data_IF_717733327445
#
_entry.id   IF_717733327445
#
_cell.length_a   1.000
_cell.length_b   1.000
_cell.length_c   1.000
_cell.angle_alpha   90.00
_cell.angle_beta   90.00
_cell.angle_gamma   90.00
#
_symmetry.space_group_name_H-M   'P 1'
#
loop_
_entity.id
_entity.type
_entity.pdbx_description
1 polymer ?
#
# COMPACT_ATOMS: atom_id res chain seq x y z
N UNK A 1 -29.75 3.66 25.57
CA UNK A 1 -28.49 3.46 24.71
C UNK A 1 -28.02 2.52 25.59
N UNK A 2 -27.97 1.21 24.88
CA UNK A 2 -26.94 -0.01 25.15
C UNK A 2 -26.05 0.24 25.16
N UNK A 3 -25.11 0.09 26.02
CA UNK A 3 -23.45 -0.21 26.02
C UNK A 3 -23.08 -0.89 25.28
N UNK A 4 -22.11 -1.19 24.48
CA UNK A 4 -21.83 -2.25 23.32
C UNK A 4 -20.88 -2.64 24.24
N UNK A 5 -20.85 -3.75 24.82
CA UNK A 5 -20.01 -4.57 25.76
C UNK A 5 -18.54 -4.33 24.81
N UNK A 6 -17.32 -3.98 25.61
CA UNK A 6 -16.35 -3.45 25.14
C UNK A 6 -15.19 -4.85 24.37
N UNK A 7 -15.45 -5.88 25.04
CA UNK A 7 -14.31 -7.01 24.21
C UNK A 7 -14.74 -7.38 23.02
N UNK A 8 -16.54 -6.49 22.58
CA UNK A 8 -17.01 -6.94 21.03
C UNK A 8 -16.59 -5.74 20.26
N UNK A 9 -16.15 -4.38 20.95
CA UNK A 9 -15.84 -3.35 20.03
C UNK A 9 -14.54 -3.92 19.82
N UNK A 10 -13.59 -4.35 20.15
CA UNK A 10 -12.32 -4.71 20.30
C UNK A 10 -12.16 -5.81 19.07
N UNK A 11 -12.51 -7.11 18.89
CA UNK A 11 -13.09 -7.96 17.93
C UNK A 11 -13.16 -6.92 17.21
N UNK A 12 -14.37 -6.06 16.37
CA UNK A 12 -14.55 -4.87 15.31
C UNK A 12 -13.48 -4.79 14.86
N UNK A 13 -13.03 -4.09 15.76
CA UNK A 13 -11.88 -2.62 15.35
C UNK A 13 -10.67 -3.90 14.69
N UNK A 14 -10.26 -4.86 15.31
CA UNK A 14 -9.63 -6.10 14.72
C UNK A 14 -9.70 -6.38 13.82
N UNK A 15 -11.00 -7.06 13.51
CA UNK A 15 -11.73 -7.38 11.81
C UNK A 15 -10.96 -6.54 10.98
N UNK A 16 -11.83 -4.80 11.39
CA UNK A 16 -11.33 -3.95 10.50
C UNK A 16 -10.19 -3.77 9.95
N UNK A 17 -9.08 -3.68 11.01
CA UNK A 17 -7.71 -3.88 10.69
C UNK A 17 -7.26 -5.16 9.58
N UNK A 18 -7.93 -5.84 10.10
CA UNK A 18 -7.07 -6.90 9.14
C UNK A 18 -8.21 -6.71 7.79
N UNK A 19 -9.11 -5.94 7.57
CA UNK A 19 -9.82 -6.07 6.13
C UNK A 19 -8.70 -4.78 5.58
N UNK A 20 -8.75 -3.85 6.48
CA UNK A 20 -7.63 -3.00 5.40
C UNK A 20 -6.18 -3.57 5.27
N UNK A 21 -5.27 -3.95 6.21
CA UNK A 21 -4.27 -4.50 6.04
C UNK A 21 -4.14 -5.72 4.42
N UNK A 22 -5.69 -6.48 4.50
CA UNK A 22 -5.44 -6.58 2.99
C UNK A 22 -5.72 -5.84 1.95
N UNK A 23 -6.15 -4.75 2.01
CA UNK A 23 -6.70 -4.11 1.57
C UNK A 23 -5.27 -2.86 0.79
N UNK A 24 -4.91 -3.32 1.29
CA UNK A 24 -3.45 -2.49 1.07
C UNK A 24 -2.60 -3.79 0.69
N UNK A 25 -2.04 -4.85 1.17
CA UNK A 25 -1.78 -5.54 0.39
C UNK A 25 -2.20 -5.77 -1.26
N UNK A 26 -3.14 -5.63 -1.02
CA UNK A 26 -4.05 -6.26 -2.79
C UNK A 26 -3.77 -4.70 -3.57
N UNK A 27 -3.32 -3.14 -3.08
CA UNK A 27 -3.15 -2.39 -3.36
C UNK A 27 -1.37 -2.67 -3.71
N UNK A 28 -0.96 -2.59 -2.94
CA UNK A 28 1.09 -3.14 -3.16
C UNK A 28 0.99 -4.06 -4.27
N UNK A 29 0.70 -5.59 -4.27
CA UNK A 29 0.21 -6.06 -5.41
C UNK A 29 0.16 -5.56 -6.79
N UNK A 30 -0.72 -4.61 -6.93
CA UNK A 30 -1.15 -3.65 -8.20
C UNK A 30 -0.10 -3.21 -8.46
N UNK A 31 0.32 -2.17 -7.32
CA UNK A 31 1.72 -1.42 -7.65
C UNK A 31 2.46 -2.08 -8.50
N UNK A 32 3.12 -3.22 -7.58
CA UNK A 32 4.45 -4.04 -8.44
C UNK A 32 4.36 -4.62 -9.64
N UNK A 33 2.76 -4.72 -9.83
CA UNK A 33 2.45 -4.96 -11.36
C UNK A 33 2.91 -3.60 -12.45
N UNK A 34 1.83 -2.52 -11.86
CA UNK A 34 2.57 -1.37 -12.30
C UNK A 34 4.02 -1.12 -12.78
N UNK A 35 4.21 -1.20 -11.75
CA UNK A 35 6.52 -0.65 -12.06
C UNK A 35 6.99 -1.52 -12.81
N UNK A 36 6.55 -3.60 -13.12
CA UNK A 36 6.60 -3.70 -13.95
C UNK A 36 6.10 -3.83 -15.19
N UNK A 37 5.52 -3.47 -16.12
CA UNK A 37 5.14 -2.33 -17.16
C UNK A 37 6.25 -1.40 -17.32
N UNK A 38 6.36 -0.25 -16.21
CA UNK A 38 6.72 0.34 -16.17
C UNK A 38 8.63 0.64 -16.79
N UNK A 39 8.92 -0.78 -16.34
CA UNK A 39 10.05 -1.30 -16.46
C UNK A 39 10.18 -1.87 -17.94
N UNK A 40 9.11 -2.44 -17.99
CA UNK A 40 9.26 -2.64 -20.16
C UNK A 40 8.75 -1.63 -21.15
N UNK A 41 8.11 -0.45 -20.57
CA UNK A 41 8.34 0.68 -21.45
C UNK A 41 9.50 0.99 -21.50
N UNK A 42 10.55 1.35 -20.60
CA UNK A 42 12.19 1.81 -20.66
C UNK A 42 12.51 0.69 -21.26
N UNK A 43 12.48 -0.45 -20.88
CA UNK A 43 13.72 -1.13 -22.03
C UNK A 43 13.44 -0.95 -23.19
N UNK A 44 11.87 -1.50 -24.05
CA UNK A 44 11.88 -1.10 -25.37
C UNK A 44 12.18 0.09 -26.35
N UNK A 45 12.03 1.28 -25.02
CA UNK A 45 12.48 2.78 -25.00
C UNK A 45 14.10 3.09 -25.47
N UNK A 46 14.45 2.43 -24.34
CA UNK A 46 15.93 1.98 -24.96
C UNK A 46 16.63 1.47 -26.16
N UNK A 47 15.98 0.12 -26.49
CA UNK A 47 16.25 -0.99 -27.26
C UNK A 47 15.59 0.13 -29.03
N UNK A 48 14.45 0.63 -28.89
CA UNK A 48 14.10 1.53 -29.67
C UNK A 48 15.24 2.67 -30.04
N UNK A 49 15.66 3.24 -29.15
CA UNK A 49 16.46 4.30 -29.30
C UNK A 49 18.15 3.47 -29.88
N UNK A 50 18.47 2.72 -29.37
CA UNK A 50 20.02 2.31 -30.13
C UNK A 50 19.61 2.04 -31.56
N UNK A 51 18.26 1.38 -31.86
CA UNK A 51 17.77 0.58 -33.39
C UNK A 51 18.02 2.27 -34.34
N UNK A 52 17.28 3.21 -34.00
CA UNK A 52 17.24 4.46 -34.56
C UNK A 52 18.76 5.00 -34.92
N UNK A 53 19.25 5.22 -33.76
CA UNK A 53 20.51 6.28 -33.37
C UNK A 53 21.72 5.04 -34.36
N UNK A 54 21.48 3.45 -34.18
CA UNK A 54 22.50 3.04 -35.03
C UNK A 54 22.38 2.86 -36.60
N UNK A 55 21.28 3.79 -37.01
CA UNK A 55 20.54 3.67 -38.58
C UNK A 55 21.22 4.57 -39.06
N UNK A 56 22.57 4.92 -38.87
CA UNK A 56 23.23 6.10 -39.27
C UNK A 56 23.28 5.50 -40.77
N UNK A 57 23.98 6.98 -41.72
CA UNK A 57 24.29 7.00 -42.84
C UNK A 57 25.02 6.11 -43.41
N UNK A 58 24.56 5.25 -44.16
CA UNK A 58 25.90 3.90 -44.71
C UNK A 58 26.28 5.00 -45.86
N UNK A 59 27.24 4.99 -45.98
CA UNK A 59 28.24 5.87 -46.92
C UNK A 59 27.96 5.46 -48.69
N UNK A 60 27.60 5.63 -49.47
CA UNK A 60 27.57 5.54 -50.53
C UNK A 60 26.73 4.87 -51.05
N UNK A 61 25.36 4.38 -50.26
CA UNK A 61 24.28 3.61 -50.99
C UNK A 61 24.26 4.09 -52.19
N UNK A 62 23.17 2.93 -52.82
CA UNK A 62 22.43 3.57 -53.83
C UNK A 62 21.37 3.78 -53.50
N UNK A 63 20.79 5.17 -54.29
CA UNK A 63 18.86 5.63 -53.77
C UNK A 63 18.17 5.11 -53.00
N UNK A 64 17.86 3.79 -53.39
CA UNK A 64 16.72 3.05 -53.09
C UNK A 64 17.19 1.98 -51.92
N UNK A 65 18.63 1.78 -51.87
CA UNK A 65 18.59 1.63 -50.01
C UNK A 65 19.29 2.62 -49.08
N UNK A 66 19.08 3.85 -49.62
CA UNK A 66 19.07 4.99 -48.76
C UNK A 66 17.71 5.50 -48.36
N UNK A 67 16.64 5.36 -49.19
CA UNK A 67 15.08 5.29 -48.82
C UNK A 67 15.02 4.48 -47.83
N UNK A 68 15.09 3.68 -48.45
CA UNK A 68 14.59 2.21 -47.69
C UNK A 68 15.47 2.49 -45.48
N UNK A 69 16.70 2.19 -45.70
CA UNK A 69 17.49 3.05 -44.67
C UNK A 69 16.76 4.44 -43.63
N UNK A 70 16.06 5.12 -44.29
CA UNK A 70 15.15 6.62 -43.74
C UNK A 70 14.09 6.39 -43.56
N UNK A 71 13.06 5.51 -44.32
CA UNK A 71 12.13 4.81 -44.13
C UNK A 71 11.75 4.08 -42.78
N UNK A 72 13.35 3.33 -42.53
CA UNK A 72 13.24 2.18 -41.45
C UNK A 72 13.15 2.88 -40.14
N UNK A 73 14.36 3.89 -40.18
CA UNK A 73 14.88 5.14 -38.92
C UNK A 73 13.22 6.00 -38.70
N UNK A 74 12.64 6.82 -39.47
CA UNK A 74 11.52 7.32 -39.40
C UNK A 74 10.70 6.46 -38.85
N UNK A 75 10.04 4.83 -39.54
CA UNK A 75 9.09 4.24 -38.59
C UNK A 75 9.46 3.72 -37.13
N UNK A 76 10.96 3.54 -36.79
CA UNK A 76 10.84 3.33 -35.32
C UNK A 76 11.36 4.76 -34.51
N UNK A 77 11.35 5.60 -35.26
CA UNK A 77 11.37 6.67 -34.48
C UNK A 77 10.00 7.35 -34.20
N UNK A 78 8.88 7.13 -34.70
CA UNK A 78 7.80 7.21 -34.57
C UNK A 78 7.05 5.94 -33.65
N UNK A 79 7.88 4.76 -33.74
CA UNK A 79 7.35 3.88 -33.07
C UNK A 79 7.87 4.49 -31.62
N UNK A 80 9.20 5.24 -31.00
CA UNK A 80 9.64 4.98 -30.00
C UNK A 80 9.04 6.62 -29.54
N UNK A 81 8.25 7.33 -29.73
CA UNK A 81 7.26 8.63 -29.74
C UNK A 81 6.02 8.10 -29.12
N UNK A 82 5.06 7.12 -29.76
CA UNK A 82 4.33 6.74 -29.64
C UNK A 82 4.30 6.00 -28.13
N UNK A 83 5.08 4.94 -27.81
CA UNK A 83 5.56 4.21 -26.54
C UNK A 83 6.22 5.33 -25.58
N UNK A 84 6.20 6.38 -25.87
CA UNK A 84 6.45 7.58 -24.35
C UNK A 84 5.50 7.81 -24.36
N UNK A 85 4.85 8.51 -24.84
CA UNK A 85 3.58 8.51 -24.90
C UNK A 85 2.71 7.91 -23.79
N UNK A 86 2.82 6.64 -24.10
CA UNK A 86 2.30 5.47 -23.73
C UNK A 86 2.79 5.51 -22.08
N UNK A 87 3.82 5.39 -21.97
CA UNK A 87 4.28 5.58 -20.68
C UNK A 87 4.34 6.42 -19.72
N UNK A 88 4.53 8.26 -20.63
CA UNK A 88 3.71 9.03 -19.95
C UNK A 88 2.10 8.89 -19.24
N UNK A 89 1.17 7.97 -19.99
CA UNK A 89 -0.18 7.61 -19.67
C UNK A 89 -0.24 7.12 -18.84
N UNK A 90 0.62 6.26 -18.48
CA UNK A 90 1.11 4.76 -17.35
C UNK A 90 1.45 4.85 -16.31
N UNK A 91 2.51 6.51 -16.27
CA UNK A 91 2.59 6.99 -15.21
C UNK A 91 2.13 7.70 -14.73
N UNK A 92 1.25 8.73 -15.24
CA UNK A 92 0.07 9.67 -14.63
C UNK A 92 -1.18 8.22 -13.84
N UNK A 93 -1.37 7.41 -14.14
CA UNK A 93 -2.25 5.82 -14.18
C UNK A 93 -2.13 5.94 -12.40
N UNK A 94 -0.61 5.14 -12.47
CA UNK A 94 0.21 4.75 -11.50
C UNK A 94 0.57 5.88 -10.56
N UNK A 95 0.42 6.94 -10.74
CA UNK A 95 0.93 8.21 -9.55
C UNK A 95 -1.23 8.44 -9.00
N UNK A 96 -2.37 7.83 -9.79
CA UNK A 96 -3.82 7.81 -8.90
C UNK A 96 -2.99 6.65 -8.22
N UNK A 97 -2.47 5.38 -8.45
CA UNK A 97 -3.25 4.29 -7.73
C UNK A 97 -2.35 4.49 -6.44
N UNK A 98 -0.58 4.98 -6.52
CA UNK A 98 -0.10 5.51 -5.74
C UNK A 98 -0.55 6.61 -4.30
N UNK A 99 -1.37 7.55 -5.00
CA UNK A 99 -2.24 8.27 -4.27
C UNK A 99 -3.61 7.48 -3.49
N UNK A 100 -3.55 6.27 -3.95
CA UNK A 100 -4.61 5.84 -3.31
C UNK A 100 -4.12 4.84 -2.31
N UNK A 101 -2.94 3.72 -2.77
CA UNK A 101 -2.21 3.06 -1.70
C UNK A 101 -1.95 3.78 -0.36
N UNK A 102 -1.47 5.07 -0.81
CA UNK A 102 -1.08 5.88 0.50
C UNK A 102 -2.36 6.43 1.82
N UNK A 103 -3.61 6.66 0.62
CA UNK A 103 -4.40 6.70 0.98
C UNK A 103 -5.30 5.63 2.36
N UNK A 104 -4.84 4.09 1.62
CA UNK A 104 -5.10 2.92 2.46
C UNK A 104 -4.33 2.84 3.17
N UNK A 105 -3.29 3.14 3.55
CA UNK A 105 -1.99 3.10 4.57
C UNK A 105 -2.34 3.86 5.59
N UNK A 106 -2.85 4.78 5.39
CA UNK A 106 -3.30 6.02 6.58
C UNK A 106 -4.31 5.69 7.20
N UNK A 107 -5.62 4.89 6.25
CA UNK A 107 -6.75 4.24 7.27
C UNK A 107 -6.56 3.62 7.87
N UNK A 108 -5.87 2.37 7.78
CA UNK A 108 -5.08 1.31 8.13
C UNK A 108 -4.64 1.42 9.67
N UNK A 109 -3.40 2.22 9.35
CA UNK A 109 -2.91 2.76 10.49
C UNK A 109 -3.36 3.59 11.43
N UNK A 110 -4.90 4.77 11.33
CA UNK A 110 -5.38 5.14 12.29
C UNK A 110 -6.30 4.16 12.88
N UNK A 111 -6.85 3.32 11.79
CA UNK A 111 -7.49 2.12 12.81
C UNK A 111 -7.03 1.23 13.77
N UNK A 112 -5.53 0.83 13.38
CA UNK A 112 -4.78 0.39 14.37
C UNK A 112 -4.41 1.16 15.60
N UNK A 113 -4.11 2.37 15.36
CA UNK A 113 -3.91 3.27 17.03
C UNK A 113 -5.18 2.92 17.09
N UNK A 114 -6.13 3.47 16.94
CA UNK A 114 -7.72 2.96 17.55
C UNK A 114 -7.76 2.10 18.41
N UNK A 115 -7.86 0.53 18.10
CA UNK A 115 -7.65 -0.65 18.32
C UNK A 115 -6.87 -0.53 19.90
N UNK A 116 -5.18 0.13 19.45
CA UNK A 116 -4.57 -0.24 20.55
C UNK A 116 -5.12 0.42 21.96
N UNK A 117 -5.34 1.84 21.44
CA UNK A 117 -5.64 2.67 22.59
C UNK A 117 -7.03 1.47 22.89
N UNK A 118 -7.97 0.97 22.57
CA UNK A 118 -9.08 0.37 23.13
C UNK A 118 -8.66 -0.84 23.86
N UNK A 119 -7.52 -1.49 23.01
CA UNK A 119 -7.10 -2.97 24.41
C UNK A 119 -6.22 -2.10 25.27
N UNK A 120 -5.73 -1.36 25.59
CA UNK A 120 -5.52 -0.53 26.62
C UNK A 120 -6.41 -0.52 27.59
N UNK A 121 -7.40 0.11 27.06
CA UNK A 121 -8.74 0.97 28.13
C UNK A 121 -9.13 -0.48 28.54
N UNK A 122 -9.08 -1.73 28.42
CA UNK A 122 -10.06 -3.00 28.31
C UNK A 122 -9.13 -3.21 29.73
N UNK A 123 -7.43 -3.64 29.39
CA UNK A 123 -6.72 -3.71 30.29
C UNK A 123 -6.47 -3.18 31.46
N UNK A 124 -6.49 -1.78 31.57
CA UNK A 124 -6.53 -1.28 32.91
C UNK A 124 -8.24 -1.16 33.48
N UNK A 125 -9.37 -0.95 32.56
CA UNK A 125 -10.50 -1.31 33.29
C UNK A 125 -10.70 -2.93 33.97
N UNK A 126 -10.30 -3.95 33.63
CA UNK A 126 -10.16 -5.47 34.37
C UNK A 126 -9.32 -5.09 35.63
N UNK A 127 -8.23 -4.56 34.87
CA UNK A 127 -7.40 -4.59 36.22
C UNK A 127 -7.40 -3.59 37.20
N UNK A 128 -8.70 -2.86 37.39
CA UNK A 128 -9.04 -1.96 38.34
C UNK A 128 -10.42 -2.73 39.08
N UNK A 129 -11.08 -3.74 38.70
CA UNK A 129 -11.91 -4.27 38.59
C UNK A 129 -11.46 -5.43 39.83
N UNK A 130 -10.36 -6.02 39.14
CA UNK A 130 -9.40 -7.23 39.96
C UNK A 130 -9.14 -6.42 41.80
N UNK A 131 -8.13 -5.01 41.07
CA UNK A 131 -8.14 -4.87 42.72
C UNK A 131 -8.92 -4.04 43.98
N UNK A 132 -10.13 -3.81 42.84
CA UNK A 132 -11.49 -3.51 43.71
C UNK A 132 -11.84 -4.59 44.78
N UNK A 133 -11.65 -6.11 43.94
CA UNK A 133 -11.78 -7.05 44.37
C UNK A 133 -11.06 -7.64 45.41
N UNK A 134 -9.95 -7.47 45.21
CA UNK A 134 -8.78 -7.84 46.31
C UNK A 134 -8.95 -7.00 47.09
N UNK A 135 -8.68 -5.50 47.38
CA UNK A 135 -9.28 -4.85 48.52
C UNK A 135 -10.52 -4.97 49.29
N UNK A 136 -11.65 -4.99 48.40
CA UNK A 136 -12.99 -5.68 49.15
C UNK A 136 -12.75 -7.02 50.21
N UNK A 137 -12.09 -7.88 49.87
CA UNK A 137 -11.85 -9.37 50.31
C UNK A 137 -10.96 -9.26 51.48
N UNK A 138 -9.64 -8.12 51.40
CA UNK A 138 -8.56 -7.60 52.39
C UNK A 138 -9.34 -7.13 53.26
N UNK A 139 -10.36 -6.58 52.94
CA UNK A 139 -11.36 -5.16 54.11
C UNK A 139 -12.15 -6.28 54.97
N UNK A 140 -12.96 -7.17 54.19
CA UNK A 140 -13.68 -8.16 54.95
C UNK A 140 -12.61 -9.46 55.64
N UNK A 141 -11.51 -9.78 55.29
CA UNK A 141 -10.66 -10.50 56.07
C UNK A 141 -10.37 -9.46 57.56
N UNK A 142 -9.79 -8.55 57.51
CA UNK A 142 -9.17 -7.32 58.52
C UNK A 142 -10.44 -7.04 59.23
N UNK A 143 -11.75 -7.20 59.09
CA UNK A 143 -13.03 -6.71 59.85
C UNK A 143 -13.22 -7.76 60.73
N UNK A 144 -13.04 -9.16 59.90
CA UNK A 144 -13.43 -10.09 60.63
C UNK A 144 -12.57 -10.48 61.55
N UNK A 145 -11.12 -10.43 61.46
CA UNK A 145 -9.98 -10.59 62.46
C UNK A 145 -9.99 -9.08 63.81
N UNK A 146 -10.77 -8.32 63.75
CA UNK A 146 -11.27 -7.92 64.52
C UNK A 146 -12.47 -7.87 65.25
N UNK A 147 -12.95 -8.79 64.90
CA UNK A 147 -14.37 -9.51 65.97
C UNK A 147 -13.49 -10.08 67.42
N UNK A 148 -14.09 -10.07 68.05
CA UNK A 148 -13.29 -10.77 69.29
C UNK A 148 -14.64 -11.63 69.85
N UNK A 149 -14.36 -12.86 69.51
CA UNK A 149 -14.52 -14.38 70.10
C UNK A 149 -15.43 -14.37 71.32
#
# INVERSE_FOLDING_TARGET
MKTKNPSHMVRNLSTLVDLRSNEVTRLQTEMAAKESVRERYQKNLERLTGLYQNSGASGKLPMALASNCGDYKQAVMQMADSHRLDLSMHEADMAVSQRALTAAYVKREVLDQVLQKKQLAEVHQEQAKERKQHDELATQLWLRSQKPG
#
